data_IF_481883836246
#
_entry.id   IF_481883836246
#
_cell.length_a   1.000
_cell.length_b   1.000
_cell.length_c   1.000
_cell.angle_alpha   90.00
_cell.angle_beta   90.00
_cell.angle_gamma   90.00
#
_symmetry.space_group_name_H-M   'P 1'
#
loop_
_entity.id
_entity.type
_entity.pdbx_description
1 polymer ?
#
# COMPACT_ATOMS: atom_id res chain seq x y z
N UNK A 1 52.23 -14.61 7.35
CA UNK A 1 50.72 -14.35 7.90
C UNK A 1 50.08 -14.35 7.06
N UNK A 2 48.72 -15.32 6.78
CA UNK A 2 47.67 -15.43 6.02
C UNK A 2 46.24 -14.68 6.55
N UNK A 3 45.97 -13.76 6.41
CA UNK A 3 44.58 -13.12 6.70
C UNK A 3 43.46 -13.66 5.54
N UNK A 4 42.82 -14.15 6.12
CA UNK A 4 41.34 -14.90 5.69
C UNK A 4 40.45 -14.25 5.92
N UNK A 5 39.79 -13.10 5.22
CA UNK A 5 38.30 -12.12 5.31
C UNK A 5 37.39 -13.61 4.54
N UNK A 6 36.81 -13.82 5.74
CA UNK A 6 35.01 -14.54 5.69
C UNK A 6 34.04 -13.71 5.02
N UNK A 7 33.16 -13.39 4.08
CA UNK A 7 32.11 -12.80 3.91
C UNK A 7 30.84 -13.67 3.93
N UNK A 8 30.12 -13.22 4.85
CA UNK A 8 28.44 -14.07 4.70
C UNK A 8 27.85 -13.49 3.16
N UNK A 9 27.63 -14.84 2.80
CA UNK A 9 26.51 -14.52 1.40
C UNK A 9 25.54 -13.68 1.71
N UNK A 10 25.49 -13.17 0.56
CA UNK A 10 24.26 -11.92 0.66
C UNK A 10 22.74 -12.41 1.00
N UNK A 11 22.58 -13.70 0.40
CA UNK A 11 21.19 -13.93 1.31
C UNK A 11 21.00 -14.33 2.67
N UNK A 12 22.17 -14.39 3.35
CA UNK A 12 22.17 -14.68 5.19
C UNK A 12 22.14 -13.51 5.39
N UNK A 13 22.53 -12.22 5.12
CA UNK A 13 22.74 -10.56 5.63
C UNK A 13 21.07 -10.30 5.21
N UNK A 14 20.60 -10.61 4.25
CA UNK A 14 19.23 -9.97 3.71
C UNK A 14 18.11 -10.87 4.76
N UNK A 15 18.23 -12.23 5.18
CA UNK A 15 17.51 -13.28 6.24
C UNK A 15 17.70 -12.17 7.88
N UNK A 16 18.86 -12.22 8.11
CA UNK A 16 19.68 -11.86 9.16
C UNK A 16 18.74 -10.43 9.23
N UNK A 17 19.00 -9.36 8.37
CA UNK A 17 18.29 -8.18 8.14
C UNK A 17 16.66 -7.60 7.97
N UNK A 18 15.95 -8.90 7.95
CA UNK A 18 14.46 -9.00 7.74
C UNK A 18 14.31 -8.39 6.01
N UNK A 19 15.16 -8.60 5.38
CA UNK A 19 14.66 -7.85 4.23
C UNK A 19 14.53 -8.71 3.06
N UNK A 20 14.29 -9.72 3.42
CA UNK A 20 13.76 -11.23 2.46
C UNK A 20 12.08 -11.32 2.16
N UNK A 21 11.78 -11.69 1.32
CA UNK A 21 10.28 -11.82 1.33
C UNK A 21 9.98 -12.53 2.76
N UNK A 22 8.48 -11.96 3.19
CA UNK A 22 7.73 -12.21 4.37
C UNK A 22 8.65 -11.62 5.90
N UNK A 23 9.95 -11.24 5.63
CA UNK A 23 11.29 -10.60 6.45
C UNK A 23 9.98 -9.56 7.08
N UNK A 24 10.87 -9.24 8.39
CA UNK A 24 10.10 -8.35 9.61
C UNK A 24 9.86 -6.82 8.96
N UNK A 25 10.91 -6.47 8.64
CA UNK A 25 10.95 -5.07 7.56
C UNK A 25 10.26 -4.95 6.40
N UNK A 26 10.45 -5.67 5.27
CA UNK A 26 9.08 -5.95 4.64
C UNK A 26 7.65 -5.87 4.90
N UNK A 27 7.20 -6.54 5.93
CA UNK A 27 5.91 -6.31 7.14
C UNK A 27 5.74 -5.37 7.56
N UNK A 28 6.62 -4.38 8.01
CA UNK A 28 6.79 -3.12 8.21
C UNK A 28 6.93 -2.30 7.73
N UNK A 29 7.15 -2.27 5.98
CA UNK A 29 7.20 -1.60 5.42
C UNK A 29 5.48 -1.05 4.49
N UNK A 30 5.30 -2.59 4.61
CA UNK A 30 3.98 -2.80 3.42
C UNK A 30 2.91 -2.40 4.98
N UNK A 31 3.23 -2.24 6.23
CA UNK A 31 1.90 -1.71 6.81
C UNK A 31 2.08 -0.16 6.84
N UNK A 32 3.40 0.31 7.06
CA UNK A 32 3.40 1.63 6.99
C UNK A 32 2.74 2.56 5.54
N UNK A 33 2.82 1.66 4.48
CA UNK A 33 2.34 2.30 3.07
C UNK A 33 0.83 1.83 3.08
N UNK A 34 -0.04 0.92 3.78
CA UNK A 34 -0.98 0.91 4.02
C UNK A 34 -1.38 1.86 4.97
N UNK A 35 -1.40 2.13 6.02
CA UNK A 35 -1.64 3.07 6.61
C UNK A 35 -1.91 4.54 6.45
N UNK A 36 -0.86 4.58 6.08
CA UNK A 36 -0.82 6.14 5.04
C UNK A 36 -2.01 5.96 4.08
N UNK A 37 -1.62 5.27 3.34
CA UNK A 37 -2.67 4.80 1.92
C UNK A 37 -3.87 5.24 2.11
N UNK A 38 -4.75 4.17 3.34
CA UNK A 38 -5.94 4.74 4.09
C UNK A 38 -6.29 6.28 4.31
N UNK A 39 -5.59 7.43 4.28
CA UNK A 39 -5.55 8.48 4.62
C UNK A 39 -6.23 9.27 3.05
N UNK A 40 -5.54 8.81 2.05
CA UNK A 40 -5.57 9.01 0.64
C UNK A 40 -6.77 8.50 -0.34
N UNK A 41 -7.03 7.43 0.42
CA UNK A 41 -8.52 6.50 -0.74
C UNK A 41 -9.73 7.15 -0.16
N UNK A 42 -10.68 6.83 -1.30
CA UNK A 42 -12.05 8.03 -1.12
C UNK A 42 -12.77 7.48 0.15
N UNK A 43 -12.98 8.04 1.17
CA UNK A 43 -14.14 8.09 2.17
C UNK A 43 -15.31 8.35 1.63
N UNK A 44 -16.50 7.42 1.76
CA UNK A 44 -18.23 7.60 1.75
C UNK A 44 -18.59 6.93 3.44
N UNK A 45 -18.22 5.29 3.42
CA UNK A 45 -18.43 4.37 4.14
C UNK A 45 -17.15 3.97 5.06
N UNK A 46 -16.54 4.23 4.78
CA UNK A 46 -15.18 3.56 5.42
C UNK A 46 -14.85 2.19 4.45
N UNK A 47 -15.45 1.20 3.74
CA UNK A 47 -15.54 0.38 2.97
C UNK A 47 -14.43 -0.21 2.32
N UNK A 48 -13.38 1.30 1.75
CA UNK A 48 -12.28 1.15 0.84
C UNK A 48 -11.26 1.15 1.66
N UNK A 49 -10.98 1.92 3.14
CA UNK A 49 -10.52 1.82 3.71
C UNK A 49 -10.05 0.58 4.86
N UNK A 50 -11.03 -0.17 5.48
CA UNK A 50 -10.79 -1.12 5.84
C UNK A 50 -10.92 -2.60 5.20
N UNK A 51 -10.74 -2.42 3.82
CA UNK A 51 -10.22 -3.58 2.80
C UNK A 51 -8.70 -3.40 3.02
N UNK A 52 -8.06 -2.27 3.03
CA UNK A 52 -7.01 -2.50 2.66
C UNK A 52 -6.00 -3.59 3.96
N UNK A 53 -6.13 -3.55 5.02
CA UNK A 53 -5.57 -4.35 6.05
C UNK A 53 -6.15 -5.75 6.14
N UNK A 54 -7.67 -5.80 5.72
CA UNK A 54 -8.08 -7.33 5.45
C UNK A 54 -7.50 -8.07 4.10
N UNK A 55 -7.48 -7.09 2.79
CA UNK A 55 -7.17 -7.97 2.01
C UNK A 55 -5.34 -7.66 1.66
N UNK A 56 -4.39 -6.94 2.72
CA UNK A 56 -3.61 -6.58 2.24
C UNK A 56 -2.60 -7.79 3.47
N UNK A 57 -1.57 -8.98 2.68
CA UNK A 57 -0.98 -9.91 3.74
C UNK A 57 0.85 -9.10 3.42
N UNK A 58 0.51 -8.73 5.07
CA UNK A 58 2.00 -7.76 5.55
C UNK A 58 3.35 -8.94 5.19
N UNK A 59 4.34 -8.03 4.51
CA UNK A 59 5.64 -9.26 4.28
C UNK A 59 5.55 -9.67 3.09
N UNK A 60 4.30 -9.48 1.93
CA UNK A 60 4.25 -10.09 0.75
C UNK A 60 4.83 -8.84 -0.50
N UNK A 61 5.55 -7.87 0.24
CA UNK A 61 5.52 -6.54 -0.92
C UNK A 61 3.84 -5.97 -1.82
N UNK A 62 2.87 -6.49 -1.26
CA UNK A 62 1.77 -6.02 -1.54
C UNK A 62 0.87 -5.37 -0.71
N UNK A 63 0.14 -4.20 -1.24
CA UNK A 63 -0.63 -3.57 -0.49
C UNK A 63 -2.43 -3.66 -1.51
N UNK A 64 -3.47 -4.39 -1.22
CA UNK A 64 -3.93 -4.36 -1.94
C UNK A 64 -5.63 -3.62 -1.37
N UNK A 65 -6.44 -2.87 -2.57
CA UNK A 65 -7.47 -2.28 -1.96
C UNK A 65 -8.53 -3.40 -2.70
N UNK A 66 -9.43 -4.12 -1.98
CA UNK A 66 -10.05 -4.82 -2.46
C UNK A 66 -11.75 -4.61 -2.01
N UNK A 67 -12.01 -3.64 -3.07
CA UNK A 67 -13.43 -3.36 -3.80
C UNK A 67 -13.64 -3.23 -4.73
N UNK A 68 -15.03 -3.57 -5.21
CA UNK A 68 -15.19 -3.70 -6.90
C UNK A 68 -15.31 -2.33 -7.52
N UNK A 69 -15.21 -1.19 -7.02
CA UNK A 69 -15.35 -0.17 -7.36
C UNK A 69 -13.67 0.69 -7.37
N UNK A 70 -12.98 0.22 -6.57
CA UNK A 70 -11.43 0.62 -6.39
C UNK A 70 -10.55 1.49 -7.31
N UNK A 71 -11.11 0.64 -9.16
CA UNK A 71 -10.53 1.24 -9.59
C UNK A 71 -10.79 2.19 -10.30
N UNK A 72 -11.81 2.67 -10.29
CA UNK A 72 -12.20 3.59 -10.65
C UNK A 72 -12.49 5.05 -10.14
N UNK A 73 -12.33 4.58 -8.65
CA UNK A 73 -12.10 5.82 -7.58
C UNK A 73 -10.84 6.43 -7.89
N UNK A 74 -9.48 5.13 -8.06
CA UNK A 74 -8.08 5.28 -8.40
C UNK A 74 -8.29 6.17 -9.63
N UNK A 75 -8.74 6.10 -10.55
CA UNK A 75 -8.43 6.71 -11.72
C UNK A 75 -9.33 7.91 -11.43
N UNK A 76 -10.05 8.30 -10.69
CA UNK A 76 -11.04 9.81 -10.65
C UNK A 76 -12.00 9.56 -11.68
N UNK A 77 -12.44 8.50 -12.48
CA UNK A 77 -13.93 8.42 -12.77
C UNK A 77 -15.05 8.18 -12.53
N UNK A 78 -16.10 8.70 -12.41
CA UNK A 78 -17.39 7.96 -12.66
C UNK A 78 -17.98 7.09 -13.62
N UNK A 79 -18.91 5.91 -12.49
CA UNK A 79 -18.84 4.76 -12.51
C UNK A 79 -20.61 4.81 -13.30
N UNK A 80 -21.00 4.39 -14.29
CA UNK A 80 -22.58 4.05 -14.59
C UNK A 80 -23.08 2.57 -15.00
N UNK A 81 -23.77 1.85 -15.06
CA UNK A 81 -24.49 1.01 -15.50
C UNK A 81 -24.10 1.28 -17.34
N UNK A 82 -23.86 -0.08 -18.26
CA UNK A 82 -24.12 0.00 -19.38
C UNK A 82 -25.46 0.13 -20.07
N UNK A 83 -26.33 0.09 -19.53
CA UNK A 83 -27.71 0.12 -20.14
C UNK A 83 -28.34 1.33 -19.42
N UNK A 84 -28.24 1.06 -17.98
CA UNK A 84 -29.53 2.18 -17.15
C UNK A 84 -28.73 3.43 -17.53
N UNK A 85 -27.24 3.87 -17.66
CA UNK A 85 -26.90 5.07 -17.51
C UNK A 85 -26.68 5.34 -16.24
N UNK A 86 -27.34 4.71 -15.12
CA UNK A 86 -27.37 5.51 -13.61
C UNK A 86 -26.06 4.72 -13.00
N UNK A 87 -25.97 5.53 -11.99
CA UNK A 87 -24.80 5.27 -11.00
C UNK A 87 -25.16 4.03 -10.31
N UNK A 88 -26.53 3.81 -10.14
CA UNK A 88 -27.03 2.58 -10.07
C UNK A 88 -27.73 1.43 -10.57
N UNK A 89 -26.82 0.72 -11.01
CA UNK A 89 -27.20 -0.57 -11.79
C UNK A 89 -27.79 -1.28 -11.35
N UNK A 90 -28.47 -1.99 -12.02
CA UNK A 90 -28.89 -3.04 -11.57
C UNK A 90 -28.55 -4.16 -11.15
N UNK A 91 -29.08 -5.67 -11.10
CA UNK A 91 -28.54 -6.29 -10.43
C UNK A 91 -27.90 -7.58 -11.60
N UNK A 92 -26.69 -7.35 -11.47
CA UNK A 92 -26.32 -7.71 -12.83
C UNK A 92 -25.62 -7.38 -13.95
N UNK A 93 -25.98 -5.88 -13.59
CA UNK A 93 -25.51 -5.11 -15.01
C UNK A 93 -23.84 -4.48 -15.22
N UNK A 94 -23.33 -4.79 -15.96
CA UNK A 94 -22.11 -4.32 -16.47
C UNK A 94 -22.06 -2.88 -15.89
N UNK A 95 -21.03 -2.27 -15.15
CA UNK A 95 -21.04 -0.80 -15.15
C UNK A 95 -19.42 -0.17 -15.72
N UNK A 96 -19.22 0.53 -16.35
CA UNK A 96 -18.47 1.00 -17.00
C UNK A 96 -17.85 2.72 -16.82
N UNK A 97 -16.80 3.40 -17.06
CA UNK A 97 -16.07 4.59 -16.55
C UNK A 97 -16.48 5.30 -17.65
N UNK A 98 -16.90 6.79 -17.32
CA UNK A 98 -17.87 7.61 -18.01
C UNK A 98 -16.60 8.77 -17.92
N UNK A 99 -16.12 9.81 -19.13
CA UNK A 99 -15.71 10.69 -19.10
C UNK A 99 -15.53 12.00 -17.67
N UNK A 100 -16.63 11.63 -16.71
CA UNK A 100 -16.94 12.43 -15.54
C UNK A 100 -16.07 12.21 -14.73
N UNK A 101 -15.27 13.18 -13.92
CA UNK A 101 -14.22 13.77 -13.22
C UNK A 101 -15.57 12.93 -11.66
N UNK A 102 -14.56 12.16 -10.88
CA UNK A 102 -15.52 11.62 -9.26
C UNK A 102 -14.94 13.51 -8.04
N UNK A 103 -15.73 13.17 -7.49
CA UNK A 103 -16.03 14.06 -6.70
C UNK A 103 -15.70 13.40 -5.28
N UNK A 104 -14.34 13.95 -4.46
CA UNK A 104 -14.24 12.81 -3.21
C UNK A 104 -15.09 13.69 -2.30
N UNK A 105 -14.75 13.17 -1.18
CA UNK A 105 -15.46 13.52 0.27
C UNK A 105 -14.38 14.02 1.07
N UNK A 106 -14.50 14.64 2.44
CA UNK A 106 -13.70 14.36 3.75
C UNK A 106 -12.48 14.67 3.51
N UNK A 107 -11.28 15.33 3.04
CA UNK A 107 -10.59 15.99 3.12
C UNK A 107 -9.71 16.20 1.86
N UNK A 108 -8.74 17.27 2.00
CA UNK A 108 -7.72 17.64 0.40
C UNK A 108 -7.09 16.17 0.12
N UNK A 109 -6.61 15.74 0.96
CA UNK A 109 -5.87 14.19 0.59
C UNK A 109 -6.10 13.51 -0.28
N UNK A 110 -7.70 13.77 0.13
CA UNK A 110 -8.39 12.25 -0.96
C UNK A 110 -8.61 12.76 -2.54
N UNK A 111 -8.46 11.79 -3.21
CA UNK A 111 -8.39 11.91 -4.89
C UNK A 111 -7.96 10.61 -5.77
N UNK A 112 -8.26 11.38 -7.09
CA UNK A 112 -7.29 10.29 -7.45
C UNK A 112 -6.23 10.07 -7.63
N UNK A 113 -6.07 9.01 -8.02
CA UNK A 113 -4.18 8.43 -7.96
C UNK A 113 -3.64 8.72 -6.34
N UNK A 114 -5.04 7.75 -5.60
CA UNK A 114 -4.03 7.98 -3.98
C UNK A 114 -2.80 7.22 -3.68
N UNK A 115 -2.43 6.14 -4.30
CA UNK A 115 -0.87 5.85 -4.31
C UNK A 115 0.30 6.54 -4.51
N UNK A 116 -0.16 7.67 -5.65
CA UNK A 116 1.17 8.18 -6.43
C UNK A 116 1.02 9.52 -5.51
N UNK A 117 0.10 9.88 -5.16
CA UNK A 117 -0.30 11.40 -4.03
C UNK A 117 0.38 10.96 -2.55
N UNK A 118 0.20 9.54 -1.82
CA UNK A 118 0.50 9.32 -0.87
C UNK A 118 2.04 9.03 -1.32
N UNK A 119 2.82 8.55 -1.82
CA UNK A 119 3.99 8.12 -2.27
C UNK A 119 4.37 9.59 -2.94
N UNK A 120 3.91 10.53 -3.18
CA UNK A 120 5.05 12.11 -3.47
C UNK A 120 5.10 12.54 -1.91
N UNK A 121 3.46 12.59 -0.88
CA UNK A 121 4.31 13.15 0.13
C UNK A 121 4.70 12.67 1.48
N UNK A 122 4.98 11.18 1.85
CA UNK A 122 5.13 10.15 2.63
C UNK A 122 6.18 9.47 2.48
N UNK A 123 6.62 9.16 0.85
CA UNK A 123 8.06 8.24 0.66
C UNK A 123 9.28 8.63 1.60
N UNK A 124 9.63 9.45 1.75
CA UNK A 124 10.46 9.54 2.52
C UNK A 124 10.59 9.55 3.73
N UNK A 125 9.22 9.97 4.79
CA UNK A 125 9.25 9.83 5.94
C UNK A 125 8.41 7.82 6.18
N UNK A 126 8.22 7.26 4.91
CA UNK A 126 7.92 5.77 5.54
C UNK A 126 9.36 5.13 5.17
N UNK A 127 10.27 5.78 4.48
CA UNK A 127 11.48 5.18 4.15
C UNK A 127 12.65 5.24 5.03
N UNK A 128 12.40 6.52 5.75
CA UNK A 128 13.18 6.70 6.83
C UNK A 128 12.76 6.08 8.50
N UNK A 129 11.28 6.14 8.24
CA UNK A 129 11.11 5.16 9.56
C UNK A 129 11.39 3.57 9.77
N UNK A 130 11.34 3.11 7.67
CA UNK A 130 11.38 1.56 7.79
C UNK A 130 13.07 1.41 8.52
N UNK A 131 14.15 2.12 7.50
CA UNK A 131 15.41 1.95 7.90
C UNK A 131 15.96 2.04 9.50
N UNK A 132 14.78 2.82 10.22
CA UNK A 132 15.11 3.13 11.80
C UNK A 132 14.76 1.94 12.10
N UNK A 133 13.85 1.41 11.64
CA UNK A 133 12.98 -0.24 12.16
C UNK A 133 14.62 -1.56 11.65
N UNK A 134 15.01 -1.43 10.75
CA UNK A 134 15.59 -2.10 10.02
C UNK A 134 17.12 -2.04 11.00
N UNK A 135 17.24 -0.97 11.26
CA UNK A 135 18.86 -0.40 12.36
C UNK A 135 18.57 -1.02 13.84
N UNK A 136 17.63 -1.22 14.15
CA UNK A 136 16.91 -1.52 15.91
C UNK A 136 17.39 -3.33 15.13
N UNK A 137 16.44 -4.30 14.60
CA UNK A 137 16.89 -5.26 14.10
C UNK A 137 18.15 -5.47 13.90
N UNK A 138 19.21 -4.97 13.24
CA UNK A 138 20.47 -5.16 13.46
C UNK A 138 20.92 -5.09 14.57
N UNK A 139 21.16 -3.96 15.35
CA UNK A 139 21.43 -3.37 16.66
C UNK A 139 21.25 -4.61 17.51
N UNK A 140 20.13 -4.87 17.94
CA UNK A 140 19.60 -6.14 18.76
C UNK A 140 20.08 -7.87 18.52
N UNK A 141 20.94 -7.94 17.24
CA UNK A 141 21.68 -8.80 16.64
C UNK A 141 23.28 -8.98 17.48
N UNK A 142 23.51 -7.83 16.90
CA UNK A 142 25.23 -7.13 17.57
C UNK A 142 25.69 -7.78 18.78
N UNK A 143 24.70 -7.63 19.92
CA UNK A 143 24.54 -7.64 21.55
C UNK A 143 24.39 -9.06 21.85
N UNK A 144 24.00 -10.00 21.26
CA UNK A 144 24.48 -11.38 21.07
C UNK A 144 25.29 -11.97 20.88
#
# INVERSE_FOLDING_TARGET
MGFILRVKPIKEIYGVLGLEEKGKVQAFLDERVATNLMKYVSFKSGAQQKSIPIASKYGSGRVIINVPYARFQAEGKVMVGVKSRSAWAWKNEKKEAINKRLTYHNGSLRGAHPFERMKADKRDSILNQTAKFARRLSDGWCNK
#
